data_IF_843940602741
#
_entry.id   IF_843940602741
#
_cell.length_a   1.000
_cell.length_b   1.000
_cell.length_c   1.000
_cell.angle_alpha   90.00
_cell.angle_beta   90.00
_cell.angle_gamma   90.00
#
_symmetry.space_group_name_H-M   'P 1'
#
loop_
_entity.id
_entity.type
_entity.pdbx_description
1 polymer ?
#
# COMPACT_ATOMS: atom_id res chain seq x y z
N UNK A 1 -13.83 -18.05 46.48
CA UNK A 1 -12.65 -18.55 46.00
C UNK A 1 -12.51 -18.04 44.21
N UNK A 2 -11.40 -17.17 44.20
CA UNK A 2 -11.12 -17.17 43.24
C UNK A 2 -10.24 -17.94 42.66
N UNK A 3 -10.47 -18.61 41.31
CA UNK A 3 -9.11 -19.00 40.39
C UNK A 3 -9.03 -18.09 38.96
N UNK A 4 -7.71 -17.56 39.43
CA UNK A 4 -6.89 -16.51 38.28
C UNK A 4 -6.45 -17.64 36.97
N UNK A 5 -7.15 -17.85 35.78
CA UNK A 5 -6.82 -17.90 34.98
C UNK A 5 -6.25 -17.22 34.00
N UNK A 6 -5.30 -17.20 33.60
CA UNK A 6 -4.57 -16.27 32.88
C UNK A 6 -4.72 -16.40 31.62
N UNK A 7 -4.74 -14.97 30.64
CA UNK A 7 -4.90 -15.34 28.82
C UNK A 7 -3.81 -16.31 28.49
N UNK A 8 -4.15 -17.39 28.12
CA UNK A 8 -3.57 -18.58 26.88
C UNK A 8 -2.77 -17.55 25.75
N UNK A 9 -1.40 -17.64 25.74
CA UNK A 9 -0.48 -17.29 25.16
C UNK A 9 -0.78 -17.51 23.68
N UNK A 10 -1.27 -17.14 22.86
CA UNK A 10 -1.67 -17.61 21.30
C UNK A 10 -0.12 -18.29 20.59
N UNK A 11 -0.80 -19.53 20.18
CA UNK A 11 0.31 -19.95 19.52
C UNK A 11 0.53 -20.01 18.47
N UNK A 12 1.32 -19.50 17.04
CA UNK A 12 1.28 -18.82 15.92
C UNK A 12 0.47 -19.79 15.24
N UNK A 13 -0.69 -19.78 13.78
CA UNK A 13 -0.88 -20.42 13.26
C UNK A 13 -0.06 -20.87 12.32
N UNK A 14 -0.79 -22.76 11.70
CA UNK A 14 0.37 -23.66 11.40
C UNK A 14 0.80 -22.48 9.94
N UNK A 15 1.67 -23.03 9.37
CA UNK A 15 2.47 -22.13 7.94
C UNK A 15 1.32 -22.29 7.02
N UNK A 16 0.72 -22.71 6.71
CA UNK A 16 -0.20 -23.28 5.38
C UNK A 16 -1.54 -22.08 5.41
N UNK A 17 -1.99 -21.54 6.49
CA UNK A 17 -2.97 -20.58 5.72
C UNK A 17 -2.18 -19.05 5.77
N UNK A 18 -1.17 -18.80 6.52
CA UNK A 18 -0.82 -17.54 6.08
C UNK A 18 -0.35 -17.63 4.45
N UNK A 19 0.01 -17.99 3.97
CA UNK A 19 0.67 -18.29 2.92
C UNK A 19 -0.08 -17.81 1.80
N UNK A 20 -1.65 -18.94 2.32
CA UNK A 20 -2.74 -18.86 1.50
C UNK A 20 -3.56 -17.03 1.25
N UNK A 21 -3.46 -16.24 2.54
CA UNK A 21 -4.17 -15.23 3.23
C UNK A 21 -3.39 -13.91 2.35
N UNK A 22 -2.20 -14.02 2.63
CA UNK A 22 -0.91 -13.68 1.89
C UNK A 22 -0.99 -13.29 0.38
N UNK A 23 -1.53 -14.23 0.05
CA UNK A 23 -1.64 -14.24 -1.82
C UNK A 23 -3.20 -13.76 -2.28
N UNK A 24 -3.95 -13.87 -1.47
CA UNK A 24 -5.24 -13.39 -1.29
C UNK A 24 -5.21 -11.84 -1.36
N UNK A 25 -4.33 -11.36 -0.31
CA UNK A 25 -4.16 -10.05 -0.06
C UNK A 25 -3.41 -9.20 -0.95
N UNK A 26 -2.16 -9.86 -1.69
CA UNK A 26 -1.61 -9.85 -2.92
C UNK A 26 -2.42 -9.02 -3.53
N UNK A 27 -3.19 -10.24 -4.01
CA UNK A 27 -4.40 -10.08 -5.56
C UNK A 27 -4.90 -9.31 -5.35
N UNK A 28 -5.51 -8.72 -3.77
CA UNK A 28 -6.65 -7.62 -3.74
C UNK A 28 -5.94 -6.43 -3.92
N UNK A 29 -4.75 -5.75 -3.52
CA UNK A 29 -3.64 -5.14 -3.36
C UNK A 29 -3.43 -4.95 -4.92
N UNK A 30 -3.36 -5.53 -5.45
CA UNK A 30 -3.18 -5.49 -7.66
C UNK A 30 -4.78 -5.19 -7.54
N UNK A 31 -5.82 -5.45 -7.05
CA UNK A 31 -7.21 -5.63 -7.95
C UNK A 31 -7.38 -3.48 -7.88
N UNK A 32 -6.94 -3.30 -6.71
CA UNK A 32 -7.04 -1.83 -6.27
C UNK A 32 -6.17 -1.08 -6.97
N UNK A 33 -4.71 -1.39 -7.11
CA UNK A 33 -3.74 -0.87 -8.26
C UNK A 33 -4.24 -0.68 -9.42
N UNK A 34 -4.83 -1.58 -9.71
CA UNK A 34 -5.45 -1.58 -11.18
C UNK A 34 -6.59 -0.64 -11.00
N UNK A 35 -7.55 -0.35 -10.21
CA UNK A 35 -8.40 0.69 -10.39
C UNK A 35 -8.23 1.96 -9.87
N UNK A 36 -6.75 2.02 -9.36
CA UNK A 36 -6.19 3.53 -9.33
C UNK A 36 -5.85 3.66 -10.68
N UNK A 37 -5.49 2.99 -11.71
CA UNK A 37 -4.38 3.29 -12.90
C UNK A 37 -5.86 3.62 -13.46
N UNK A 38 -6.82 2.73 -13.66
CA UNK A 38 -8.27 3.11 -14.43
C UNK A 38 -8.95 4.60 -13.69
N UNK A 39 -8.56 4.93 -12.92
CA UNK A 39 -9.35 6.08 -12.19
C UNK A 39 -8.09 7.30 -12.33
N UNK A 40 -7.16 6.77 -12.81
CA UNK A 40 -5.97 8.10 -12.94
C UNK A 40 -6.21 8.42 -13.97
N UNK A 41 -5.96 7.64 -15.32
CA UNK A 41 -6.33 7.60 -16.77
C UNK A 41 -7.62 8.38 -17.07
N UNK A 42 -8.83 8.70 -15.97
CA UNK A 42 -10.30 9.27 -16.37
C UNK A 42 -10.05 10.03 -15.49
N UNK A 43 -8.91 10.71 -15.11
CA UNK A 43 -8.91 12.33 -14.87
C UNK A 43 -9.36 11.90 -12.87
N UNK A 44 -9.96 11.19 -12.61
CA UNK A 44 -10.27 11.01 -11.14
C UNK A 44 -9.17 10.69 -10.30
N UNK A 45 -8.25 11.88 -10.23
CA UNK A 45 -7.04 11.88 -9.36
C UNK A 45 -7.47 11.43 -8.05
N UNK A 46 -8.39 12.20 -7.36
CA UNK A 46 -8.57 11.98 -5.79
C UNK A 46 -9.18 10.88 -5.50
N UNK A 47 -9.78 9.39 -6.11
CA UNK A 47 -10.12 8.12 -6.16
C UNK A 47 -9.37 7.83 -6.35
N UNK A 48 -8.37 7.82 -7.35
CA UNK A 48 -6.75 7.04 -7.70
C UNK A 48 -6.05 6.81 -6.42
N UNK A 49 -6.06 8.18 -5.94
CA UNK A 49 -4.98 8.29 -4.26
C UNK A 49 -5.64 7.17 -3.20
N UNK A 50 -7.44 7.11 -3.20
CA UNK A 50 -7.68 6.14 -2.07
C UNK A 50 -7.69 4.97 -2.79
N UNK A 51 -7.67 4.99 -3.91
CA UNK A 51 -7.48 3.32 -4.08
C UNK A 51 -6.05 2.93 -4.03
N UNK A 52 -5.26 3.53 -4.65
CA UNK A 52 -3.37 3.48 -4.46
C UNK A 52 -2.97 3.33 -3.04
N UNK A 53 -3.97 3.97 -1.70
CA UNK A 53 -3.70 3.90 -0.57
C UNK A 53 -4.56 3.01 -0.05
N UNK A 54 -5.85 1.95 -0.45
CA UNK A 54 -6.29 0.63 -0.26
C UNK A 54 -5.04 -0.31 -0.57
N UNK A 55 -4.21 -0.39 -1.73
CA UNK A 55 -3.57 -1.05 -2.60
C UNK A 55 -2.64 -1.11 -1.64
N UNK A 56 -1.58 -0.06 -0.97
CA UNK A 56 -0.50 0.19 0.05
C UNK A 56 -0.86 -0.58 1.28
N UNK A 57 -2.25 -0.44 1.98
CA UNK A 57 -2.61 -1.52 3.18
C UNK A 57 -2.69 -2.80 3.30
N UNK A 58 -2.48 -3.38 1.99
CA UNK A 58 -2.90 -4.58 1.61
C UNK A 58 -1.05 -4.58 1.13
N UNK A 59 -0.63 -4.19 0.73
CA UNK A 59 0.52 -4.20 -0.05
C UNK A 59 1.63 -3.11 -0.12
N UNK A 60 2.51 -2.54 1.22
CA UNK A 60 3.15 -2.09 1.47
C UNK A 60 4.72 -2.08 0.61
N UNK A 61 5.04 -3.55 -0.39
CA UNK A 61 6.54 -3.38 -0.65
C UNK A 61 6.61 -2.82 -2.08
N UNK A 62 5.06 -2.84 -2.68
CA UNK A 62 4.81 -2.24 -4.24
C UNK A 62 5.45 -0.63 -4.40
N UNK A 63 6.94 -0.50 -4.36
CA UNK A 63 7.11 1.11 -4.97
C UNK A 63 6.48 1.38 -6.14
N UNK A 64 5.70 1.10 -7.21
CA UNK A 64 4.82 1.78 -8.21
C UNK A 64 3.98 2.41 -7.84
N UNK A 65 3.59 1.50 -6.89
CA UNK A 65 2.07 2.23 -6.10
C UNK A 65 2.19 3.27 -5.62
N UNK A 66 3.22 3.72 -4.44
CA UNK A 66 3.91 5.03 -4.34
C UNK A 66 3.75 6.04 -5.42
N UNK A 67 4.63 5.39 -6.67
CA UNK A 67 4.98 6.44 -7.73
C UNK A 67 3.92 7.33 -7.90
N UNK A 68 2.34 5.83 -8.59
CA UNK A 68 1.63 6.28 -9.13
C UNK A 68 0.28 7.03 -8.18
N UNK A 69 0.83 6.81 -6.92
CA UNK A 69 0.12 8.21 -6.14
C UNK A 69 0.44 9.33 -6.01
N UNK A 70 1.80 9.48 -6.02
CA UNK A 70 2.61 10.75 -5.91
C UNK A 70 2.23 11.54 -7.25
N UNK A 71 2.20 10.89 -8.27
CA UNK A 71 1.83 11.13 -9.79
C UNK A 71 0.20 11.80 -9.83
N UNK A 72 0.03 10.95 -8.62
CA UNK A 72 -2.07 11.69 -8.58
C UNK A 72 -2.06 13.56 -7.86
N UNK A 73 -0.83 12.98 -6.39
CA UNK A 73 -0.94 14.09 -5.91
C UNK A 73 -0.41 15.63 -6.75
N UNK A 74 0.47 15.31 -7.39
CA UNK A 74 1.14 16.23 -7.78
C UNK A 74 -0.05 16.48 -9.27
N UNK A 75 -1.00 15.91 -10.23
CA UNK A 75 -2.22 16.26 -10.96
C UNK A 75 -3.23 17.37 -9.72
N UNK A 76 -3.12 16.98 -8.88
CA UNK A 76 -3.96 18.08 -7.65
C UNK A 76 -3.39 19.33 -7.02
N UNK A 77 -2.26 19.03 -7.54
CA UNK A 77 -0.87 19.99 -6.80
C UNK A 77 -1.02 19.97 -5.32
N UNK A 78 -1.04 18.70 -4.96
CA UNK A 78 -0.62 18.27 -3.40
C UNK A 78 0.59 17.90 -3.61
N UNK A 79 1.58 19.10 -3.58
CA UNK A 79 3.25 18.71 -4.26
C UNK A 79 3.37 17.60 -2.84
N UNK A 80 3.18 18.46 -1.12
CA UNK A 80 4.08 18.31 -0.15
C UNK A 80 3.57 16.73 -0.15
N UNK A 81 2.37 16.16 -0.47
CA UNK A 81 2.23 14.60 0.03
C UNK A 81 2.98 13.50 -1.15
N UNK A 82 2.59 14.46 -2.49
CA UNK A 82 3.80 13.26 -3.55
C UNK A 82 5.40 13.75 -3.35
N UNK A 83 5.69 14.41 -2.65
CA UNK A 83 7.10 14.26 -1.69
C UNK A 83 7.18 13.90 -0.57
N UNK A 84 6.17 13.64 0.10
CA UNK A 84 6.06 11.95 1.14
C UNK A 84 6.37 10.84 0.63
N UNK A 85 5.77 10.73 -0.43
CA UNK A 85 5.54 9.58 -1.04
C UNK A 85 6.96 9.18 -1.95
N UNK A 86 7.49 10.18 -2.31
CA UNK A 86 9.00 9.73 -3.52
C UNK A 86 9.78 9.68 -2.13
N UNK A 87 9.95 10.07 -1.12
CA UNK A 87 10.59 10.26 -0.08
C UNK A 87 11.15 8.52 0.22
N UNK A 88 9.30 8.42 0.81
CA UNK A 88 9.64 6.58 1.05
C UNK A 88 9.83 5.84 0.20
N UNK A 89 9.78 6.13 -1.36
CA UNK A 89 10.48 5.14 -2.48
C UNK A 89 12.14 5.18 -2.59
N UNK A 90 12.89 6.72 -1.94
CA UNK A 90 13.91 6.61 -1.92
C UNK A 90 14.71 6.22 -0.97
N UNK A 91 13.87 6.24 0.16
CA UNK A 91 13.97 5.30 1.66
C UNK A 91 14.48 3.77 1.22
N UNK A 92 13.65 3.40 0.17
CA UNK A 92 13.19 1.87 0.48
C UNK A 92 14.21 1.47 -0.70
N UNK A 93 14.20 2.49 -2.14
CA UNK A 93 15.58 2.10 -3.09
C UNK A 93 15.77 3.33 -3.80
N UNK A 94 16.82 3.67 -3.10
CA UNK A 94 17.72 4.91 -3.24
C UNK A 94 18.14 4.89 -4.65
N UNK A 95 18.03 3.84 -5.22
CA UNK A 95 18.42 3.56 -6.81
C UNK A 95 17.49 4.04 -8.13
N UNK A 96 16.05 4.18 -7.24
CA UNK A 96 15.10 4.96 -7.83
C UNK A 96 14.67 5.97 -7.55
N UNK A 97 15.91 6.45 -8.16
CA UNK A 97 16.32 7.76 -8.71
C UNK A 97 15.29 8.64 -9.64
N UNK A 98 14.52 8.01 -10.54
CA UNK A 98 13.90 8.03 -11.93
C UNK A 98 12.65 8.41 -11.48
N UNK A 99 12.21 7.81 -10.22
CA UNK A 99 10.68 8.13 -9.75
C UNK A 99 10.55 9.52 -9.33
N UNK A 100 11.22 10.23 -9.25
CA UNK A 100 11.31 11.51 -8.47
C UNK A 100 11.79 12.59 -8.93
N UNK A 101 11.42 12.55 -10.23
CA UNK A 101 12.05 13.69 -11.41
C UNK A 101 11.23 13.82 -12.89
#
# INVERSE_FOLDING_TARGET
>A
EDDDEKPTESRPPPPTDQVHEKSQRLHMAEQHRLNGNTAFKSNNYQQSIDLYTKSIMLDNTNLVVYMNRALAHFKLNHYDESLLDCSKILSQDPHHIKGCI
#
